data_IF_773164686141
#
_entry.id   IF_773164686141
#
_cell.length_a   1.000
_cell.length_b   1.000
_cell.length_c   1.000
_cell.angle_alpha   90.00
_cell.angle_beta   90.00
_cell.angle_gamma   90.00
#
_symmetry.space_group_name_H-M   'P 1'
#
loop_
_entity.id
_entity.type
_entity.pdbx_description
1 polymer ?
#
# COMPACT_ATOMS: atom_id res chain seq x y z
N UNK A 1 -19.19 48.13 26.26
CA UNK A 1 -18.75 47.56 25.09
C UNK A 1 -18.88 46.05 24.65
N UNK A 2 -20.30 46.65 24.05
CA UNK A 2 -21.02 45.39 22.76
C UNK A 2 -20.32 44.43 21.97
N UNK A 3 -20.13 43.45 22.06
CA UNK A 3 -19.32 43.13 20.84
C UNK A 3 -20.98 42.53 20.34
N UNK A 4 -20.95 42.73 19.32
CA UNK A 4 -22.10 42.05 18.02
C UNK A 4 -21.40 40.96 17.46
N UNK A 5 -22.27 39.67 17.48
CA UNK A 5 -21.49 38.06 16.72
C UNK A 5 -22.54 38.67 15.50
N UNK A 6 -21.79 38.12 14.37
CA UNK A 6 -21.79 38.03 13.02
C UNK A 6 -23.05 37.07 12.45
N UNK A 7 -24.03 37.74 11.88
CA UNK A 7 -25.70 37.04 10.91
C UNK A 7 -25.44 35.99 10.69
N UNK A 8 -24.19 35.34 10.34
CA UNK A 8 -23.75 34.34 9.52
C UNK A 8 -24.20 32.65 10.05
N UNK A 9 -23.98 32.68 11.39
CA UNK A 9 -24.11 31.22 11.60
C UNK A 9 -25.67 30.44 12.09
N UNK A 10 -26.77 31.30 11.32
CA UNK A 10 -28.30 30.87 11.37
C UNK A 10 -29.07 29.51 10.89
N UNK A 11 -27.90 28.83 10.17
CA UNK A 11 -28.32 28.05 9.06
C UNK A 11 -28.48 26.63 9.62
N UNK A 12 -27.64 26.00 10.55
CA UNK A 12 -26.87 24.69 10.61
C UNK A 12 -27.50 23.97 11.91
N UNK A 13 -27.83 24.33 12.54
CA UNK A 13 -28.77 23.62 14.16
C UNK A 13 -29.88 23.69 14.29
N UNK A 14 -31.22 23.02 14.17
CA UNK A 14 -32.30 23.74 14.95
C UNK A 14 -31.90 23.76 16.22
N UNK A 15 -31.97 24.78 16.95
CA UNK A 15 -31.18 25.36 18.72
C UNK A 15 -32.16 23.53 19.14
N UNK A 16 -30.68 23.38 19.82
CA UNK A 16 -31.26 22.18 20.90
C UNK A 16 -31.79 22.94 22.13
N UNK A 17 -32.69 22.61 22.19
CA UNK A 17 -32.85 22.69 23.70
C UNK A 17 -32.80 21.56 24.98
N UNK A 18 -32.47 22.71 26.22
CA UNK A 18 -32.33 22.06 27.43
C UNK A 18 -33.47 20.92 27.35
N UNK A 19 -32.93 19.58 28.36
CA UNK A 19 -34.43 18.82 28.46
C UNK A 19 -33.86 18.29 29.97
N UNK A 20 -33.37 18.99 30.88
CA UNK A 20 -33.19 18.50 31.82
C UNK A 20 -34.73 19.47 32.53
N UNK A 21 -34.69 20.81 32.25
CA UNK A 21 -35.57 21.43 33.52
C UNK A 21 -35.10 21.60 34.73
N UNK A 22 -34.05 21.08 35.55
CA UNK A 22 -33.69 21.24 36.40
C UNK A 22 -33.66 22.54 37.26
N UNK A 23 -33.06 23.70 36.65
CA UNK A 23 -32.73 24.55 37.05
C UNK A 23 -33.79 25.49 36.40
N UNK A 24 -33.75 25.45 35.10
CA UNK A 24 -34.13 25.92 33.51
C UNK A 24 -35.46 25.60 33.15
N UNK A 25 -36.64 26.45 32.42
CA UNK A 25 -37.73 25.96 31.81
C UNK A 25 -37.86 25.17 30.50
N UNK A 26 -36.45 24.69 30.42
CA UNK A 26 -36.84 23.93 29.25
C UNK A 26 -36.50 24.64 27.97
N UNK A 27 -36.30 25.78 28.39
CA UNK A 27 -36.17 26.75 26.75
C UNK A 27 -34.94 27.13 26.41
N UNK A 28 -33.80 26.99 27.21
CA UNK A 28 -32.15 27.09 27.19
C UNK A 28 -31.69 26.42 26.29
N UNK A 29 -30.76 27.31 25.29
CA UNK A 29 -30.08 26.30 24.59
C UNK A 29 -28.95 25.37 25.74
N UNK A 30 -28.94 24.26 24.71
CA UNK A 30 -28.24 23.09 25.64
C UNK A 30 -27.48 23.42 25.01
N UNK A 31 -26.36 23.11 25.45
CA UNK A 31 -24.63 22.95 25.65
C UNK A 31 -23.98 22.00 25.51
N UNK A 32 -24.32 21.05 26.51
CA UNK A 32 -23.91 19.53 27.25
C UNK A 32 -24.67 18.54 26.55
N UNK A 33 -24.62 17.05 25.87
CA UNK A 33 -25.31 15.53 26.39
C UNK A 33 -24.66 15.28 27.24
N UNK A 34 -24.79 14.74 28.02
CA UNK A 34 -24.68 13.54 28.88
C UNK A 34 -25.23 12.48 28.70
N UNK A 35 -24.01 11.75 28.78
CA UNK A 35 -24.51 10.31 28.14
C UNK A 35 -25.22 9.03 29.18
N UNK A 36 -25.16 9.42 30.32
CA UNK A 36 -25.92 8.56 31.50
C UNK A 36 -27.16 9.10 31.45
N UNK A 37 -27.07 10.44 31.96
CA UNK A 37 -28.11 11.23 32.05
C UNK A 37 -29.24 10.75 30.49
N UNK A 38 -28.49 10.67 29.22
CA UNK A 38 -29.23 10.45 28.05
C UNK A 38 -29.64 11.83 27.82
N UNK A 39 -29.57 12.88 28.16
CA UNK A 39 -30.05 14.59 27.98
C UNK A 39 -29.48 15.92 27.69
N UNK A 40 -30.32 16.39 26.53
CA UNK A 40 -29.44 17.56 26.18
C UNK A 40 -29.68 18.47 27.19
N UNK A 41 -28.81 19.46 27.67
CA UNK A 41 -28.54 20.10 29.34
C UNK A 41 -27.72 21.61 28.49
N UNK A 42 -28.46 22.57 29.17
CA UNK A 42 -28.16 23.91 29.04
C UNK A 42 -26.51 23.90 30.48
N UNK A 43 -25.92 25.13 30.45
CA UNK A 43 -25.06 25.12 31.71
C UNK A 43 -25.46 25.17 32.82
N UNK A 44 -26.47 25.89 33.28
CA UNK A 44 -27.13 25.60 34.28
C UNK A 44 -27.61 24.30 35.19
N UNK A 45 -28.15 23.70 34.30
CA UNK A 45 -29.12 22.13 34.31
C UNK A 45 -27.59 21.31 34.59
N UNK A 46 -26.48 21.13 33.99
CA UNK A 46 -25.11 20.34 33.85
C UNK A 46 -24.75 20.52 35.25
N UNK A 47 -24.04 21.84 35.67
CA UNK A 47 -23.20 22.38 36.54
C UNK A 47 -24.41 21.50 37.88
N UNK A 48 -25.63 22.12 38.17
CA UNK A 48 -26.35 21.98 39.11
C UNK A 48 -26.97 20.32 39.74
N UNK A 49 -26.83 19.81 38.43
CA UNK A 49 -27.75 18.54 38.59
C UNK A 49 -26.61 17.53 39.07
N UNK A 50 -25.26 17.68 38.31
CA UNK A 50 -24.18 17.10 38.26
C UNK A 50 -23.52 17.70 39.76
N UNK A 51 -23.43 18.73 40.50
CA UNK A 51 -23.14 18.72 41.51
C UNK A 51 -23.70 17.42 43.00
N UNK A 52 -24.15 17.04 42.40
CA UNK A 52 -25.25 15.95 43.35
C UNK A 52 -24.03 14.51 43.64
N UNK A 53 -23.45 14.10 44.55
CA UNK A 53 -22.29 13.20 44.59
C UNK A 53 -22.98 11.88 43.67
N UNK A 54 -24.11 11.20 43.60
CA UNK A 54 -24.60 10.44 42.90
C UNK A 54 -24.43 10.70 40.84
N UNK A 55 -24.38 11.65 40.63
CA UNK A 55 -24.35 12.23 39.06
C UNK A 55 -22.77 12.71 38.52
N UNK A 56 -21.60 13.27 39.90
CA UNK A 56 -21.14 13.66 39.17
C UNK A 56 -20.06 13.56 38.34
N UNK A 57 -19.75 12.11 38.38
CA UNK A 57 -18.90 11.26 37.67
C UNK A 57 -19.39 11.10 36.07
N UNK A 58 -20.71 11.60 35.93
CA UNK A 58 -21.15 11.10 34.45
C UNK A 58 -20.58 11.75 33.50
N UNK A 59 -20.40 11.25 32.34
CA UNK A 59 -19.68 12.00 31.00
C UNK A 59 -20.58 12.56 30.26
N UNK A 60 -20.08 13.75 29.78
CA UNK A 60 -20.52 14.62 29.77
C UNK A 60 -19.69 15.43 28.27
N UNK A 61 -20.63 15.32 27.04
CA UNK A 61 -20.02 15.94 25.84
C UNK A 61 -20.53 17.34 25.51
N UNK A 62 -19.72 18.14 25.26
CA UNK A 62 -19.72 20.11 24.73
C UNK A 62 -20.61 19.70 22.93
N UNK A 63 -21.75 19.86 23.03
CA UNK A 63 -22.28 20.27 21.78
C UNK A 63 -21.38 20.71 20.65
N UNK A 64 -21.73 20.52 19.34
CA UNK A 64 -20.67 21.21 18.46
C UNK A 64 -22.13 21.19 16.95
N UNK A 65 -21.60 22.09 16.08
CA UNK A 65 -22.38 22.01 14.58
C UNK A 65 -22.87 20.49 14.33
N UNK A 66 -23.76 20.36 13.75
CA UNK A 66 -24.08 18.68 13.22
C UNK A 66 -24.69 17.90 13.98
N UNK A 67 -24.25 18.11 15.93
CA UNK A 67 -24.86 17.58 16.70
C UNK A 67 -26.41 16.73 16.38
N UNK A 68 -26.45 15.04 16.78
CA UNK A 68 -27.72 14.43 16.50
C UNK A 68 -27.43 14.05 17.81
N UNK A 69 -28.79 14.64 18.63
CA UNK A 69 -29.29 13.95 20.03
C UNK A 69 -29.51 12.81 19.98
N UNK A 70 -29.46 11.91 21.22
CA UNK A 70 -30.38 10.74 21.44
C UNK A 70 -32.20 10.73 21.42
N UNK A 71 -32.84 9.58 21.15
CA UNK A 71 -33.92 9.20 20.64
C UNK A 71 -34.53 9.48 21.92
N UNK A 72 -35.30 10.44 22.26
CA UNK A 72 -36.63 11.01 23.53
C UNK A 72 -37.10 9.63 24.08
N UNK A 73 -38.41 9.05 23.32
CA UNK A 73 -39.42 8.13 23.79
C UNK A 73 -38.11 6.22 23.84
N UNK A 74 -36.94 6.58 23.24
CA UNK A 74 -36.26 4.69 23.45
C UNK A 74 -36.37 4.92 24.81
N UNK A 75 -36.79 3.47 25.11
CA UNK A 75 -36.99 3.19 26.41
C UNK A 75 -35.64 1.69 26.54
N UNK A 76 -35.41 1.55 25.35
CA UNK A 76 -34.42 -0.24 25.07
C UNK A 76 -35.41 -1.11 24.89
N UNK A 77 -35.04 -2.30 24.73
CA UNK A 77 -35.61 -3.58 24.07
C UNK A 77 -36.61 -3.97 25.50
N UNK A 78 -36.30 -3.51 26.57
CA UNK A 78 -36.61 -4.64 27.78
C UNK A 78 -36.76 -3.36 28.70
N UNK A 79 -37.52 -2.03 29.02
CA UNK A 79 -38.12 -1.50 29.57
C UNK A 79 -37.17 -1.22 31.17
N UNK A 80 -36.33 -1.37 31.30
CA UNK A 80 -35.64 -1.25 32.72
C UNK A 80 -34.54 -1.84 32.50
N UNK A 81 -33.45 -1.36 31.63
CA UNK A 81 -32.12 -1.92 31.59
C UNK A 81 -31.27 -0.38 30.89
N UNK A 82 -30.38 0.14 31.12
CA UNK A 82 -29.03 1.15 30.08
C UNK A 82 -29.22 0.40 29.12
N UNK A 83 -29.85 -0.04 28.17
CA UNK A 83 -29.59 -0.32 26.79
C UNK A 83 -29.43 0.65 26.06
N UNK A 84 -28.34 0.99 25.25
CA UNK A 84 -27.85 2.38 24.38
C UNK A 84 -29.18 2.69 23.82
N UNK A 85 -29.26 3.84 23.76
CA UNK A 85 -30.37 4.41 23.18
C UNK A 85 -30.39 4.80 21.69
N UNK A 86 -31.20 4.43 20.73
CA UNK A 86 -30.44 5.18 19.54
C UNK A 86 -30.85 6.55 19.11
N UNK A 87 -29.73 6.89 18.12
CA UNK A 87 -29.97 8.39 17.66
C UNK A 87 -31.04 8.54 16.78
N UNK A 88 -31.25 9.94 16.91
CA UNK A 88 -32.19 10.45 16.38
C UNK A 88 -31.96 10.56 14.84
N UNK A 89 -33.31 10.48 13.94
CA UNK A 89 -33.03 10.37 12.69
C UNK A 89 -33.86 11.88 12.05
N UNK A 90 -35.00 11.96 12.74
CA UNK A 90 -35.59 13.33 12.79
C UNK A 90 -35.93 13.87 14.22
N UNK A 91 -36.36 15.60 13.96
CA UNK A 91 -36.80 16.08 15.07
C UNK A 91 -38.38 16.61 14.33
N UNK A 92 -39.32 16.50 15.76
CA UNK A 92 -40.78 16.74 15.16
C UNK A 92 -40.78 18.37 15.75
N UNK A 93 -40.77 18.83 14.53
CA UNK A 93 -41.28 20.91 15.09
C UNK A 93 -42.48 20.61 16.13
N UNK A 94 -43.13 20.11 15.77
CA UNK A 94 -44.71 20.20 16.81
C UNK A 94 -44.34 19.75 17.84
N UNK A 95 -44.04 18.52 18.25
CA UNK A 95 -43.83 18.11 19.59
C UNK A 95 -42.28 18.11 19.84
N UNK A 96 -41.63 18.73 19.49
CA UNK A 96 -40.18 19.09 20.27
C UNK A 96 -39.92 18.37 20.29
N UNK A 97 -39.59 16.83 20.07
CA UNK A 97 -39.00 15.66 20.53
C UNK A 97 -38.01 15.35 19.07
N UNK A 98 -37.03 14.57 19.50
CA UNK A 98 -36.00 13.85 18.57
C UNK A 98 -36.12 12.15 18.56
N UNK A 99 -36.65 11.67 17.45
CA UNK A 99 -37.16 10.18 17.44
C UNK A 99 -36.31 9.08 16.32
N UNK A 100 -35.75 8.56 16.40
CA UNK A 100 -34.68 7.38 15.79
C UNK A 100 -35.67 7.02 14.62
N UNK A 101 -35.93 6.33 13.69
CA UNK A 101 -36.52 5.90 12.62
C UNK A 101 -37.57 5.34 12.92
N UNK A 102 -37.41 4.23 14.23
CA UNK A 102 -38.43 2.83 14.42
C UNK A 102 -39.70 3.99 15.20
N UNK A 103 -39.26 4.79 16.44
CA UNK A 103 -40.11 5.24 17.25
C UNK A 103 -40.55 6.81 16.66
N UNK A 104 -40.16 7.23 15.24
CA UNK A 104 -40.48 8.25 14.46
C UNK A 104 -42.08 7.14 13.63
N UNK A 105 -42.03 5.80 13.12
CA UNK A 105 -42.44 5.11 12.77
C UNK A 105 -44.06 4.66 13.33
N UNK A 106 -43.34 4.39 14.87
CA UNK A 106 -44.50 4.26 15.78
C UNK A 106 -45.50 5.38 15.90
N UNK A 107 -45.02 6.45 16.13
CA UNK A 107 -45.70 7.60 16.87
C UNK A 107 -46.35 8.38 15.68
N UNK A 108 -45.70 8.79 14.49
CA UNK A 108 -45.15 9.50 13.48
C UNK A 108 -45.75 9.09 12.15
N UNK A 109 -45.54 7.90 11.79
CA UNK A 109 -46.23 7.13 10.70
C UNK A 109 -47.25 6.91 10.29
N UNK A 110 -47.97 6.75 11.33
CA UNK A 110 -49.57 5.86 11.20
C UNK A 110 -50.73 6.59 10.17
N UNK A 111 -51.27 6.22 9.26
CA UNK A 111 -51.88 6.69 8.43
C UNK A 111 -53.26 7.14 8.77
N UNK A 112 -53.42 7.61 10.05
CA UNK A 112 -54.66 8.61 10.53
C UNK A 112 -54.54 9.70 11.28
N UNK A 113 -53.22 10.22 11.32
CA UNK A 113 -52.65 11.29 12.53
C UNK A 113 -52.22 12.44 11.34
N UNK A 114 -52.20 13.53 12.00
CA UNK A 114 -51.54 14.92 11.65
C UNK A 114 -50.14 14.67 11.66
N UNK A 115 -49.98 15.23 9.90
CA UNK A 115 -48.38 15.14 9.71
C UNK A 115 -47.80 16.06 10.32
N UNK A 116 -47.09 16.15 11.92
CA UNK A 116 -46.23 17.41 12.10
C UNK A 116 -45.08 17.47 10.94
N UNK A 117 -44.23 18.65 10.89
CA UNK A 117 -43.43 18.83 10.29
C UNK A 117 -42.38 18.61 11.07
N UNK A 118 -41.39 17.59 9.84
CA UNK A 118 -39.97 17.20 10.60
C UNK A 118 -38.81 17.65 9.93
N UNK A 119 -37.83 17.51 10.67
CA UNK A 119 -36.60 18.00 10.47
C UNK A 119 -35.60 17.14 10.03
N UNK A 120 -34.79 16.31 8.84
CA UNK A 120 -34.20 15.36 8.98
C UNK A 120 -32.60 15.53 9.69
N UNK A 121 -32.18 14.96 10.40
CA UNK A 121 -30.74 14.91 10.98
C UNK A 121 -29.74 14.16 9.44
N UNK A 122 -29.03 14.66 8.86
CA UNK A 122 -28.30 14.75 8.24
C UNK A 122 -27.16 13.58 8.95
N UNK A 123 -26.91 12.27 9.14
CA UNK A 123 -26.20 11.38 9.17
C UNK A 123 -25.05 11.13 8.84
N UNK A 124 -24.63 11.21 7.68
CA UNK A 124 -23.69 10.80 6.70
C UNK A 124 -22.15 10.99 6.74
N UNK A 125 -21.96 12.15 7.36
CA UNK A 125 -20.76 13.06 7.43
C UNK A 125 -20.05 13.90 8.67
N UNK A 126 -21.38 13.73 9.98
CA UNK A 126 -20.54 14.10 10.92
C UNK A 126 -20.36 13.28 12.01
N UNK A 127 -20.77 11.89 11.82
CA UNK A 127 -20.59 11.32 12.62
C UNK A 127 -18.55 10.45 12.56
N UNK A 128 -18.73 9.86 11.47
CA UNK A 128 -16.83 9.98 10.80
C UNK A 128 -16.40 10.82 11.18
N UNK A 129 -16.38 11.80 11.17
CA UNK A 129 -15.85 13.06 11.82
C UNK A 129 -15.29 13.51 13.09
N UNK A 130 -16.68 12.77 13.67
CA UNK A 130 -16.67 13.23 15.02
C UNK A 130 -15.96 11.78 15.91
N UNK A 131 -16.08 10.57 15.34
CA UNK A 131 -15.34 9.29 15.50
C UNK A 131 -13.96 9.50 15.95
N UNK A 132 -13.25 10.64 14.63
CA UNK A 132 -11.70 10.55 14.44
C UNK A 132 -11.25 11.70 15.71
N UNK A 133 -12.04 12.74 16.52
CA UNK A 133 -11.32 13.40 17.13
C UNK A 133 -10.97 12.38 18.76
N UNK A 134 -11.72 11.71 18.87
CA UNK A 134 -11.16 11.29 20.02
C UNK A 134 -10.25 9.56 19.80
N UNK A 135 -10.60 8.88 18.40
CA UNK A 135 -10.05 7.72 18.39
C UNK A 135 -8.03 8.04 18.19
N UNK A 136 -7.90 7.10 18.94
CA UNK A 136 -5.79 6.71 18.79
C UNK A 136 -5.41 6.40 17.40
N UNK A 137 -3.95 7.38 17.54
CA UNK A 137 -3.60 7.79 15.93
C UNK A 137 -3.26 6.01 14.96
N UNK A 138 -3.12 4.59 15.99
CA UNK A 138 -3.13 3.92 15.88
C UNK A 138 -4.67 2.94 15.10
N UNK A 139 -5.98 3.12 15.77
CA UNK A 139 -7.04 2.92 15.03
C UNK A 139 -7.57 3.52 13.96
N UNK A 140 -6.83 4.97 13.78
CA UNK A 140 -7.59 5.98 12.68
C UNK A 140 -6.40 5.04 11.74
N UNK A 141 -5.48 4.95 11.72
CA UNK A 141 -4.52 4.16 10.49
C UNK A 141 -4.89 2.57 9.99
N UNK A 142 -5.44 1.63 11.57
CA UNK A 142 -6.05 0.59 10.88
C UNK A 142 -7.34 0.81 10.03
N UNK A 143 -8.45 1.60 11.02
CA UNK A 143 -9.70 2.02 10.03
C UNK A 143 -9.41 2.61 9.01
N UNK A 144 -8.03 3.08 8.12
CA UNK A 144 -8.12 3.64 6.78
C UNK A 144 -7.32 2.64 5.98
N UNK A 145 -7.05 1.59 6.77
CA UNK A 145 -6.51 0.13 5.83
C UNK A 145 -7.76 -0.85 5.76
N UNK A 146 -8.81 -0.82 6.08
CA UNK A 146 -9.96 -1.66 6.14
C UNK A 146 -10.53 -2.01 4.35
N UNK A 147 -10.75 -1.48 3.84
CA UNK A 147 -11.11 -1.04 2.60
C UNK A 147 -9.96 -1.97 1.38
N UNK A 148 -8.77 -1.64 1.77
CA UNK A 148 -7.68 -1.72 0.99
C UNK A 148 -7.97 -3.54 0.44
N UNK A 149 -7.35 -3.73 -1.07
CA UNK A 149 -7.75 -4.73 -1.73
C UNK A 149 -6.05 -4.53 -2.32
N UNK A 150 -5.70 -5.80 -2.57
CA UNK A 150 -4.74 -6.15 -3.49
C UNK A 150 -5.05 -6.50 -5.01
N UNK A 151 -4.36 -6.00 -6.37
CA UNK A 151 -4.49 -6.94 -7.61
C UNK A 151 -3.79 -7.19 -8.18
N UNK A 152 -3.71 -8.42 -9.41
CA UNK A 152 -2.49 -9.06 -9.58
C UNK A 152 -2.04 -7.46 -10.86
N UNK A 153 -1.14 -7.17 -10.53
CA UNK A 153 -0.23 -6.29 -11.76
C UNK A 153 0.14 -7.28 -12.97
N UNK A 154 1.24 -7.79 -12.35
CA UNK A 154 1.89 -9.18 -13.85
C UNK A 154 1.58 -10.47 -13.79
N UNK A 155 0.96 -11.08 -14.19
CA UNK A 155 0.87 -12.33 -14.33
C UNK A 155 2.06 -13.89 -14.33
N UNK A 156 2.03 -14.92 -14.21
CA UNK A 156 3.23 -15.58 -14.24
C UNK A 156 3.59 -15.76 -16.16
N UNK A 157 3.06 -14.97 -16.65
CA UNK A 157 3.60 -14.92 -18.36
C UNK A 157 4.55 -13.70 -18.14
N UNK A 158 4.45 -13.22 -17.42
CA UNK A 158 5.01 -11.29 -17.07
C UNK A 158 4.35 -10.24 -18.07
N UNK A 159 2.99 -10.58 -18.51
CA UNK A 159 1.92 -9.34 -18.70
C UNK A 159 1.60 -9.05 -17.98
N UNK A 160 1.41 -7.45 -18.02
CA UNK A 160 0.66 -6.54 -17.13
C UNK A 160 -0.78 -6.68 -17.52
N UNK A 161 -1.24 -6.95 -16.46
CA UNK A 161 -2.61 -7.30 -16.13
C UNK A 161 -3.51 -5.79 -16.33
N UNK A 162 -3.14 -4.78 -17.03
CA UNK A 162 -3.56 -3.39 -15.99
C UNK A 162 -3.27 -2.88 -17.59
N UNK A 163 -4.64 -2.26 -18.48
CA UNK A 163 -4.57 -1.46 -19.64
C UNK A 163 -3.64 -0.04 -20.00
N UNK A 164 -4.37 0.59 -19.00
CA UNK A 164 -3.96 1.59 -19.44
C UNK A 164 -3.71 2.69 -17.68
N UNK A 165 -3.46 3.96 -17.93
CA UNK A 165 -3.35 4.50 -16.88
C UNK A 165 -3.91 4.97 -16.14
N UNK A 166 -5.74 5.03 -16.67
CA UNK A 166 -6.71 5.45 -15.82
C UNK A 166 -7.08 3.95 -14.82
N UNK A 167 -6.63 2.65 -15.63
CA UNK A 167 -7.17 1.15 -14.84
C UNK A 167 -5.87 0.93 -14.07
N UNK A 168 -4.91 1.24 -13.92
CA UNK A 168 -3.72 1.34 -12.83
C UNK A 168 -4.39 2.01 -11.93
N UNK A 169 -4.41 3.41 -11.78
CA UNK A 169 -5.29 4.45 -10.57
C UNK A 169 -6.27 3.36 -9.98
N UNK A 170 -7.05 3.06 -10.70
CA UNK A 170 -8.74 2.67 -10.52
C UNK A 170 -8.33 0.95 -9.55
N UNK A 171 -7.19 0.37 -10.13
CA UNK A 171 -7.13 -0.77 -9.46
C UNK A 171 -6.50 -0.90 -8.43
N UNK A 172 -5.60 0.07 -8.28
CA UNK A 172 -4.95 0.92 -7.26
C UNK A 172 -5.54 1.45 -6.12
N UNK A 173 -6.89 2.23 -6.40
CA UNK A 173 -7.51 2.80 -5.59
C UNK A 173 -6.99 4.09 -4.76
N UNK A 174 -6.09 4.90 -5.30
CA UNK A 174 -5.39 5.50 -5.12
C UNK A 174 -6.20 7.04 -5.43
N UNK A 175 -5.97 8.34 -5.23
CA UNK A 175 -6.05 9.47 -6.06
C UNK A 175 -5.27 9.81 -7.37
N UNK A 176 -5.55 10.37 -8.55
CA UNK A 176 -4.49 10.23 -9.94
C UNK A 176 -3.54 11.40 -9.72
N UNK A 177 -3.68 12.23 -8.68
CA UNK A 177 -2.93 13.25 -8.36
C UNK A 177 -1.93 13.21 -7.24
N UNK A 178 -2.40 11.76 -6.71
CA UNK A 178 -1.45 11.73 -5.62
C UNK A 178 0.15 10.97 -5.81
N UNK A 179 0.44 12.08 -4.98
CA UNK A 179 2.10 11.54 -4.52
C UNK A 179 2.16 9.87 -4.05
N UNK A 180 3.05 9.36 -4.50
CA UNK A 180 3.05 8.09 -4.05
C UNK A 180 5.18 7.24 -4.30
N UNK A 181 5.20 6.79 -3.43
CA UNK A 181 6.72 5.92 -3.42
C UNK A 181 6.11 4.47 -3.62
N UNK A 182 6.99 3.66 -3.84
CA UNK A 182 6.99 2.17 -4.24
C UNK A 182 7.97 1.45 -3.31
N UNK A 183 7.22 0.39 -2.62
CA UNK A 183 7.34 -0.30 -1.78
C UNK A 183 7.81 -1.82 -2.38
N UNK A 184 8.72 -2.32 -2.66
CA UNK A 184 8.71 -4.09 -3.00
C UNK A 184 9.36 -4.54 -1.99
N UNK A 185 9.09 -6.29 -2.08
CA UNK A 185 9.31 -7.06 -1.22
C UNK A 185 9.59 -8.36 -2.12
N UNK A 186 11.38 -8.85 -1.90
CA UNK A 186 11.79 -9.94 -2.38
C UNK A 186 12.48 -11.43 -1.39
N UNK A 187 12.48 -12.10 -1.64
CA UNK A 187 13.07 -13.44 -1.14
C UNK A 187 12.39 -14.66 -1.58
N UNK A 188 13.04 -15.63 -0.76
CA UNK A 188 12.80 -16.67 -1.47
C UNK A 188 11.32 -17.63 -1.32
N UNK A 189 10.69 -18.54 -1.90
CA UNK A 189 9.37 -19.46 -1.85
C UNK A 189 9.57 -19.52 -0.17
N UNK A 190 8.36 -19.23 0.11
CA UNK A 190 8.18 -19.67 1.82
C UNK A 190 8.33 -18.80 3.00
N UNK A 191 9.55 -17.64 2.40
CA UNK A 191 9.91 -16.65 3.19
C UNK A 191 8.67 -15.66 4.26
N UNK A 192 7.72 -16.22 3.94
CA UNK A 192 6.32 -15.34 4.23
C UNK A 192 6.38 -13.32 3.89
N UNK A 193 7.10 -13.60 2.50
CA UNK A 193 6.62 -12.59 2.04
C UNK A 193 5.50 -11.50 2.23
N UNK A 194 4.20 -11.95 2.04
CA UNK A 194 3.07 -11.75 1.96
C UNK A 194 2.60 -11.55 2.72
N UNK A 195 2.71 -12.21 3.74
CA UNK A 195 2.71 -12.06 5.57
C UNK A 195 3.40 -11.01 6.18
N UNK A 196 4.54 -10.63 5.86
CA UNK A 196 5.88 -9.45 6.08
C UNK A 196 4.81 -8.23 6.02
N UNK A 197 4.47 -8.22 4.62
CA UNK A 197 3.54 -6.97 4.02
C UNK A 197 2.57 -6.57 4.66
N UNK A 198 1.51 -7.71 4.81
CA UNK A 198 0.17 -7.66 5.52
C UNK A 198 0.75 -7.37 6.81
N UNK A 199 1.39 -7.70 7.48
CA UNK A 199 1.81 -7.17 8.90
C UNK A 199 2.89 -5.74 9.42
N UNK A 200 3.16 -5.09 8.03
CA UNK A 200 4.09 -4.35 7.75
C UNK A 200 3.10 -2.95 7.93
N UNK A 201 2.11 -3.23 6.83
CA UNK A 201 1.46 -2.16 6.18
C UNK A 201 -0.38 -2.22 6.15
N UNK A 202 -0.52 -3.59 6.69
CA UNK A 202 -2.42 -3.38 6.68
C UNK A 202 -2.52 -4.22 8.03
N UNK A 203 -1.80 -3.57 9.30
CA UNK A 203 -2.12 -4.21 10.65
C UNK A 203 -2.33 -5.33 10.70
N UNK A 204 -2.03 -7.20 9.96
CA UNK A 204 -2.04 -8.05 9.90
C UNK A 204 -3.26 -8.38 9.28
N UNK A 205 -4.06 -7.86 8.21
CA UNK A 205 -5.10 -8.21 7.53
C UNK A 205 -4.84 -9.29 6.32
N UNK A 206 -5.14 -9.76 6.04
CA UNK A 206 -4.86 -10.38 4.61
C UNK A 206 -5.20 -10.03 3.56
N UNK A 207 -4.23 -8.60 3.23
CA UNK A 207 -4.58 -7.91 1.53
C UNK A 207 -3.66 -8.78 0.41
N UNK A 208 -2.72 -9.43 0.61
CA UNK A 208 -2.22 -10.08 0.24
C UNK A 208 -2.23 -11.48 0.42
N UNK A 209 -2.63 -12.48 -0.11
CA UNK A 209 -2.67 -13.90 -0.01
C UNK A 209 -1.83 -14.57 0.23
N UNK A 210 -2.02 -15.15 1.98
CA UNK A 210 -0.94 -16.01 2.71
C UNK A 210 -1.00 -18.13 2.20
N UNK A 211 -0.32 -18.65 1.93
CA UNK A 211 -0.67 -20.10 2.53
C UNK A 211 0.27 -20.78 3.48
N UNK A 212 0.09 -21.75 4.35
CA UNK A 212 0.76 -22.49 5.06
C UNK A 212 1.74 -23.66 4.11
N UNK A 213 1.34 -23.79 2.94
CA UNK A 213 1.53 -24.74 1.74
C UNK A 213 3.14 -24.36 1.79
N UNK A 214 4.39 -25.29 1.32
CA UNK A 214 5.20 -25.26 0.78
C UNK A 214 5.40 -24.85 -0.83
N UNK A 215 4.28 -24.68 -1.24
CA UNK A 215 4.28 -24.42 -2.68
C UNK A 215 4.16 -22.87 -2.71
N UNK A 216 4.34 -22.12 -3.99
CA UNK A 216 4.44 -21.11 -4.23
C UNK A 216 3.07 -20.34 -4.12
N UNK A 217 2.47 -19.34 -2.70
CA UNK A 217 1.26 -19.32 -2.72
C UNK A 217 0.74 -17.94 -4.02
N UNK A 218 2.12 -17.30 -4.08
CA UNK A 218 2.13 -15.62 -4.93
C UNK A 218 2.51 -15.97 -5.95
N UNK A 219 1.53 -16.38 -7.02
CA UNK A 219 1.77 -16.54 -8.63
C UNK A 219 1.85 -15.04 -9.25
N UNK A 220 3.47 -14.61 -9.85
CA UNK A 220 3.03 -12.87 -10.79
C UNK A 220 3.22 -12.19 -9.65
N UNK A 221 3.44 -10.59 -9.90
CA UNK A 221 3.13 -9.55 -8.88
C UNK A 221 2.23 -9.18 -8.89
N UNK A 222 2.09 -8.69 -7.31
CA UNK A 222 0.36 -8.14 -7.16
C UNK A 222 1.03 -7.00 -6.25
N UNK A 223 0.13 -6.03 -6.34
CA UNK A 223 0.02 -4.41 -6.15
C UNK A 223 -1.45 -4.13 -5.12
N UNK A 224 -0.92 -3.32 -4.07
CA UNK A 224 -1.99 -2.67 -3.36
C UNK A 224 -1.44 -1.34 -2.71
N UNK A 225 -2.62 -0.39 -2.24
CA UNK A 225 -2.28 0.86 -1.83
C UNK A 225 -2.14 0.86 -0.17
N UNK A 226 -1.32 1.68 -0.01
CA UNK A 226 -1.24 1.58 1.80
C UNK A 226 -1.40 2.89 2.07
N UNK A 227 -2.81 4.00 2.50
CA UNK A 227 -2.83 5.11 2.28
C UNK A 227 -2.26 5.72 3.48
N UNK A 228 -1.90 4.48 4.65
CA UNK A 228 -1.29 5.56 5.82
C UNK A 228 0.12 5.95 5.38
N UNK A 229 1.14 5.70 4.69
CA UNK A 229 2.74 5.85 4.24
C UNK A 229 2.11 6.63 2.63
N UNK A 230 1.27 6.61 1.74
CA UNK A 230 0.87 6.49 0.56
C UNK A 230 2.07 5.89 -0.17
N UNK A 231 2.27 4.72 -0.16
CA UNK A 231 3.16 4.09 -0.81
C UNK A 231 1.98 2.75 -1.75
N UNK A 232 2.53 2.87 -2.54
CA UNK A 232 2.20 1.15 -3.37
C UNK A 232 3.12 -0.02 -3.21
N UNK A 233 2.42 -0.97 -2.43
CA UNK A 233 3.22 -2.15 -2.14
C UNK A 233 2.84 -3.37 -3.01
N UNK A 234 4.19 -3.53 -3.14
CA UNK A 234 4.46 -4.52 -4.48
C UNK A 234 5.00 -5.91 -3.58
N UNK A 235 3.90 -7.25 -3.81
CA UNK A 235 4.00 -8.44 -3.30
C UNK A 235 4.76 -9.07 -4.49
N UNK A 236 5.91 -9.88 -4.54
CA UNK A 236 6.24 -11.08 -5.74
C UNK A 236 6.46 -12.26 -4.98
N UNK A 237 6.19 -13.10 -6.76
CA UNK A 237 6.73 -14.02 -6.37
C UNK A 237 7.26 -14.97 -5.50
N UNK A 238 8.05 -15.80 -5.57
CA UNK A 238 9.73 -15.97 -4.46
C UNK A 238 10.57 -16.19 -5.47
N UNK A 239 11.38 -15.36 -6.04
CA UNK A 239 12.42 -15.13 -6.78
C UNK A 239 13.26 -16.08 -7.05
N UNK A 240 13.39 -17.03 -6.10
CA UNK A 240 14.50 -17.56 -5.52
C UNK A 240 14.96 -19.11 -5.54
N UNK A 241 14.15 -19.57 -5.99
CA UNK A 241 13.84 -21.00 -6.18
C UNK A 241 14.69 -21.84 -7.34
N UNK A 242 14.20 -23.46 -7.46
CA UNK A 242 15.16 -23.93 -8.51
C UNK A 242 13.97 -24.29 -9.44
N UNK A 243 13.79 -22.77 -10.66
CA UNK A 243 13.33 -23.43 -11.63
C UNK A 243 13.70 -22.95 -12.58
N UNK A 244 12.69 -23.45 -14.48
CA UNK A 244 13.09 -23.79 -15.11
C UNK A 244 13.28 -22.50 -15.83
N UNK A 245 13.15 -21.09 -15.76
CA UNK A 245 13.09 -19.78 -16.41
C UNK A 245 14.08 -18.96 -15.77
N UNK A 246 15.44 -18.33 -15.50
CA UNK A 246 15.95 -18.03 -14.87
C UNK A 246 16.22 -16.41 -15.21
N UNK A 247 15.65 -16.39 -17.00
CA UNK A 247 16.05 -15.53 -17.85
C UNK A 247 14.46 -14.59 -17.68
N UNK A 248 13.77 -15.31 -17.39
CA UNK A 248 12.10 -14.48 -16.96
C UNK A 248 12.02 -13.91 -15.55
N UNK A 249 12.60 -14.56 -14.53
CA UNK A 249 12.68 -14.00 -13.06
C UNK A 249 13.91 -12.78 -12.94
N UNK A 250 14.75 -12.73 -13.83
CA UNK A 250 15.50 -11.42 -13.91
C UNK A 250 14.73 -10.76 -14.31
N UNK A 251 13.71 -10.52 -15.30
CA UNK A 251 13.19 -9.67 -16.32
C UNK A 251 12.23 -9.26 -15.50
N UNK A 252 11.70 -9.72 -14.56
CA UNK A 252 10.55 -9.27 -13.49
C UNK A 252 11.53 -8.63 -12.57
N UNK A 253 12.52 -8.79 -12.32
CA UNK A 253 12.53 -8.30 -10.91
C UNK A 253 13.60 -7.13 -11.63
N UNK A 254 13.93 -6.81 -12.79
CA UNK A 254 14.66 -5.40 -13.10
C UNK A 254 13.59 -4.58 -13.48
N UNK A 255 12.29 -5.19 -13.81
CA UNK A 255 10.66 -4.36 -13.87
C UNK A 255 9.97 -3.82 -12.61
N UNK A 256 10.42 -4.32 -11.66
CA UNK A 256 10.10 -4.50 -10.48
C UNK A 256 11.03 -3.22 -9.22
N UNK A 257 12.49 -3.36 -9.66
CA UNK A 257 13.19 -2.31 -9.29
C UNK A 257 13.31 -1.28 -10.19
N UNK A 258 12.82 -1.25 -11.24
CA UNK A 258 13.02 0.16 -12.02
C UNK A 258 11.63 0.98 -11.24
N UNK A 259 11.16 0.19 -10.54
CA UNK A 259 9.57 1.39 -10.25
C UNK A 259 10.05 1.60 -8.49
N UNK A 260 10.67 0.80 -8.12
CA UNK A 260 10.86 0.42 -6.56
C UNK A 260 11.61 1.66 -6.56
N UNK A 261 11.11 2.26 -4.95
CA UNK A 261 12.05 3.46 -3.97
C UNK A 261 12.70 2.56 -3.13
N UNK A 262 12.07 1.34 -2.49
CA UNK A 262 11.90 0.56 -1.44
C UNK A 262 12.20 -0.56 -1.46
N UNK A 263 13.34 -1.79 -1.41
CA UNK A 263 13.28 -2.88 -1.71
C UNK A 263 13.51 -3.61 0.09
N UNK A 264 12.46 -4.65 0.53
CA UNK A 264 12.36 -5.73 1.46
C UNK A 264 13.05 -7.05 0.98
N UNK A 265 14.38 -7.28 1.35
CA UNK A 265 14.84 -8.49 0.94
C UNK A 265 14.66 -9.54 1.78
N UNK A 266 13.15 -9.85 2.49
CA UNK A 266 12.88 -10.58 3.71
C UNK A 266 13.62 -12.34 2.94
N UNK A 267 13.91 -12.70 4.69
CA UNK A 267 14.53 -13.62 4.82
C UNK A 267 14.56 -14.32 5.90
N UNK A 268 13.86 -15.81 6.24
CA UNK A 268 13.43 -16.37 7.67
C UNK A 268 14.59 -17.23 7.52
N UNK A 269 15.92 -17.55 8.39
CA UNK A 269 16.43 -17.96 8.20
C UNK A 269 17.77 -17.93 9.70
N UNK A 270 18.83 -18.95 9.94
CA UNK A 270 19.47 -18.39 11.22
C UNK A 270 20.86 -17.92 11.02
N UNK A 271 20.84 -17.77 9.67
CA UNK A 271 21.74 -16.95 9.47
C UNK A 271 21.78 -16.28 7.93
N UNK A 272 22.39 -15.57 7.89
CA UNK A 272 22.52 -14.73 6.23
C UNK A 272 23.49 -15.47 5.03
N UNK A 273 22.57 -15.98 4.33
CA UNK A 273 23.58 -17.39 3.48
C UNK A 273 24.04 -16.36 2.19
N UNK A 274 25.20 -16.96 1.78
CA UNK A 274 25.66 -16.34 0.68
C UNK A 274 24.95 -16.03 -0.95
N UNK A 275 24.17 -16.83 -0.73
CA UNK A 275 23.10 -17.04 -1.54
C UNK A 275 21.85 -15.55 -1.63
N UNK A 276 21.78 -14.58 -0.72
CA UNK A 276 20.92 -13.44 -0.42
C UNK A 276 22.32 -12.26 -1.18
N UNK A 277 23.57 -12.40 -1.17
CA UNK A 277 24.79 -11.31 -1.59
C UNK A 277 25.00 -12.15 -3.01
N UNK A 278 24.84 -12.94 -3.32
CA UNK A 278 25.21 -13.35 -4.50
C UNK A 278 23.50 -12.74 -5.15
N UNK A 279 22.32 -13.17 -4.89
CA UNK A 279 21.16 -12.36 -5.67
C UNK A 279 21.01 -10.81 -5.49
N UNK A 280 21.77 -10.20 -4.21
CA UNK A 280 21.69 -9.26 -4.44
C UNK A 280 22.89 -8.35 -5.18
N UNK A 281 23.73 -8.97 -5.65
CA UNK A 281 24.81 -8.67 -5.85
C UNK A 281 24.56 -8.61 -7.65
N UNK A 282 23.77 -9.91 -8.26
CA UNK A 282 23.60 -10.17 -9.95
C UNK A 282 22.53 -9.51 -9.89
N UNK A 283 21.84 -8.87 -9.28
CA UNK A 283 20.16 -8.24 -9.50
C UNK A 283 21.06 -6.40 -9.54
N UNK A 284 21.94 -6.21 -8.89
CA UNK A 284 22.79 -4.73 -9.28
C UNK A 284 23.22 -4.73 -10.41
N UNK A 285 24.12 -5.83 -10.88
CA UNK A 285 25.34 -5.55 -12.09
C UNK A 285 23.83 -5.94 -13.23
N UNK A 286 23.11 -6.63 -13.02
CA UNK A 286 22.24 -6.75 -14.37
C UNK A 286 21.13 -5.27 -14.23
N UNK A 287 20.71 -4.74 -12.91
CA UNK A 287 20.35 -3.64 -13.31
C UNK A 287 20.79 -2.50 -13.95
N UNK A 288 22.16 -2.13 -13.47
CA UNK A 288 23.07 -1.24 -14.19
C UNK A 288 23.51 -1.68 -15.70
N UNK A 289 23.77 -2.89 -16.17
CA UNK A 289 23.74 -3.18 -17.00
C UNK A 289 22.71 -3.03 -18.20
N UNK A 290 21.21 -3.29 -17.91
CA UNK A 290 20.33 -2.86 -18.02
C UNK A 290 19.71 -1.51 -18.60
N UNK A 291 19.89 -0.67 -17.28
CA UNK A 291 19.50 0.59 -17.49
C UNK A 291 20.65 1.98 -17.16
N UNK A 292 22.08 1.43 -17.81
CA UNK A 292 22.98 2.34 -18.10
C UNK A 292 23.15 3.11 -19.13
N UNK A 293 22.41 2.37 -20.24
CA UNK A 293 22.36 2.91 -21.52
C UNK A 293 21.36 4.58 -21.56
N UNK A 294 20.12 4.34 -20.66
CA UNK A 294 18.83 4.73 -20.43
C UNK A 294 19.82 6.30 -19.36
N UNK A 295 20.33 5.77 -18.55
CA UNK A 295 20.61 6.31 -17.04
C UNK A 295 21.92 7.28 -17.67
N UNK A 296 23.01 7.43 -18.51
CA UNK A 296 23.71 7.90 -19.14
C UNK A 296 23.22 9.00 -19.50
N UNK A 297 22.26 8.72 -21.15
CA UNK A 297 21.40 9.55 -21.69
C UNK A 297 20.58 10.65 -20.72
N UNK A 298 20.04 10.49 -19.90
CA UNK A 298 19.35 11.01 -18.77
C UNK A 298 20.49 12.22 -17.54
N UNK A 299 21.09 11.12 -17.55
CA UNK A 299 22.43 12.56 -16.97
C UNK A 299 22.88 13.48 -17.30
N UNK A 300 23.58 12.70 -19.04
CA UNK A 300 23.61 13.63 -20.03
C UNK A 300 22.95 15.08 -20.14
N UNK A 301 21.89 14.80 -20.45
CA UNK A 301 20.26 15.55 -21.00
C UNK A 301 20.23 16.46 -19.44
N UNK A 302 20.44 16.03 -18.51
CA UNK A 302 19.84 16.90 -16.96
C UNK A 302 21.33 17.18 -16.45
N UNK A 303 22.38 17.22 -17.18
CA UNK A 303 23.58 17.80 -16.62
C UNK A 303 24.09 17.64 -15.09
N UNK A 304 23.67 16.37 -14.73
CA UNK A 304 23.90 15.87 -13.28
C UNK A 304 24.73 14.64 -13.25
N UNK A 305 26.13 15.33 -12.73
CA UNK A 305 26.85 14.54 -12.52
C UNK A 305 27.00 13.48 -11.57
N UNK A 306 26.28 12.93 -11.57
CA UNK A 306 25.85 11.55 -10.49
C UNK A 306 26.29 10.75 -10.52
N UNK A 307 26.64 10.05 -9.62
CA UNK A 307 26.99 8.17 -9.73
C UNK A 307 25.78 7.50 -10.12
N UNK A 308 25.86 7.20 -11.22
CA UNK A 308 24.60 5.81 -11.21
C UNK A 308 24.03 5.10 -10.13
N UNK A 309 24.85 4.13 -9.22
CA UNK A 309 24.32 3.95 -7.84
C UNK A 309 23.22 4.44 -6.78
N UNK A 310 23.21 6.32 -7.33
CA UNK A 310 22.46 6.64 -6.56
C UNK A 310 20.96 6.70 -7.14
N UNK A 311 20.54 6.07 -8.45
CA UNK A 311 19.38 6.29 -8.91
C UNK A 311 18.72 4.63 -8.57
N UNK A 312 18.86 3.50 -8.20
CA UNK A 312 18.53 2.45 -7.72
C UNK A 312 17.69 2.68 -6.22
N UNK A 313 16.86 1.74 -6.08
CA UNK A 313 16.13 1.82 -4.74
C UNK A 313 16.83 1.45 -3.45
N UNK A 314 16.30 1.91 -2.65
CA UNK A 314 17.33 1.46 -1.18
C UNK A 314 16.98 -0.13 -0.85
N UNK A 315 17.57 -0.91 0.11
CA UNK A 315 17.37 -2.03 0.59
C UNK A 315 17.31 -2.18 2.26
N UNK A 316 16.45 -2.46 2.77
CA UNK A 316 16.43 -3.38 3.81
C UNK A 316 16.22 -4.78 3.76
N UNK A 317 17.61 -5.11 4.57
CA UNK A 317 17.61 -7.00 4.90
C UNK A 317 16.61 -7.21 5.87
N UNK A 318 15.64 -7.56 5.74
CA UNK A 318 14.54 -7.95 6.91
C UNK A 318 14.78 -9.61 7.35
N UNK A 319 15.88 -9.67 8.46
CA UNK A 319 16.02 -10.81 8.52
C UNK A 319 15.37 -11.42 10.08
N UNK A 320 14.35 -12.60 9.90
CA UNK A 320 13.64 -13.62 11.23
C UNK A 320 15.01 -14.42 10.95
N UNK A 321 15.21 -14.61 12.78
CA UNK A 321 15.67 -15.75 13.29
C UNK A 321 14.87 -16.45 14.34
N UNK A 322 15.22 -17.99 14.49
CA UNK A 322 14.35 -18.09 15.79
C UNK A 322 15.50 -18.81 16.68
N UNK A 323 16.24 -19.45 16.76
CA UNK A 323 16.99 -19.74 18.07
C UNK A 323 18.55 -19.25 17.44
N UNK A 324 19.17 -18.49 16.31
CA UNK A 324 20.38 -17.64 16.57
C UNK A 324 20.04 -15.99 16.99
N UNK A 325 21.34 -15.65 17.67
CA UNK A 325 21.54 -14.33 17.45
C UNK A 325 21.52 -13.68 16.14
N UNK A 326 21.04 -12.58 16.52
CA UNK A 326 21.08 -11.27 14.86
C UNK A 326 22.54 -10.85 14.94
N UNK A 327 22.35 -10.50 13.77
CA UNK A 327 23.80 -9.63 13.27
C UNK A 327 24.50 -8.67 13.62
N UNK A 328 25.63 -9.05 14.58
CA UNK A 328 26.25 -7.77 14.90
C UNK A 328 26.04 -8.13 16.51
N UNK A 329 25.31 -9.26 17.37
CA UNK A 329 25.05 -9.08 18.48
C UNK A 329 26.50 -9.46 19.31
N UNK A 330 27.16 -10.45 18.02
CA UNK A 330 28.65 -10.51 19.34
C UNK A 330 29.60 -9.34 19.01
N UNK A 331 29.37 -8.52 18.06
CA UNK A 331 30.35 -7.54 17.91
C UNK A 331 29.82 -6.27 18.24
N UNK A 332 29.07 -5.63 19.40
CA UNK A 332 27.66 -4.31 19.47
C UNK A 332 29.42 -3.06 18.91
N UNK A 333 30.24 -3.00 18.71
CA UNK A 333 31.11 -2.04 18.15
C UNK A 333 30.71 -2.12 16.84
N UNK A 334 30.49 -2.85 16.24
CA UNK A 334 30.27 -2.88 14.93
C UNK A 334 28.72 -2.60 14.44
N UNK A 335 28.27 -1.39 13.62
CA UNK A 335 27.42 -1.12 12.73
C UNK A 335 26.74 -2.60 12.11
N UNK A 336 25.97 -3.03 12.29
CA UNK A 336 25.42 -4.24 11.18
C UNK A 336 25.56 -4.16 10.00
N UNK A 337 25.49 -3.01 8.97
CA UNK A 337 25.53 -2.43 7.64
C UNK A 337 27.07 -2.58 7.29
N UNK A 338 28.19 -2.16 8.14
CA UNK A 338 29.59 -2.32 8.33
C UNK A 338 29.73 -4.27 7.83
N UNK A 339 29.15 -5.13 8.60
CA UNK A 339 29.52 -6.58 8.43
C UNK A 339 28.49 -6.64 7.42
N UNK A 340 27.65 -6.09 6.55
CA UNK A 340 26.96 -6.51 5.65
C UNK A 340 28.00 -6.54 4.50
N UNK A 341 28.51 -4.79 4.00
CA UNK A 341 29.48 -4.45 2.96
C UNK A 341 30.69 -5.57 2.97
N UNK A 342 31.34 -5.73 4.19
CA UNK A 342 32.50 -6.51 4.14
C UNK A 342 31.99 -8.07 4.20
N UNK A 343 30.68 -8.44 3.93
CA UNK A 343 30.31 -10.32 3.09
C UNK A 343 30.31 -9.41 1.76
N UNK A 344 29.64 -8.55 1.36
CA UNK A 344 29.96 -8.61 -0.05
C UNK A 344 31.28 -8.61 -0.66
N UNK A 345 32.22 -7.41 0.18
CA UNK A 345 33.84 -7.94 -0.31
C UNK A 345 34.25 -8.82 -0.33
N UNK A 346 34.16 -9.57 0.52
CA UNK A 346 34.52 -10.93 0.42
C UNK A 346 34.20 -12.09 -0.40
N UNK A 347 32.93 -12.00 -0.86
CA UNK A 347 32.23 -12.55 -1.98
C UNK A 347 32.64 -11.84 -3.02
N UNK A 348 33.13 -10.92 -3.04
CA UNK A 348 33.82 -10.41 -4.51
C UNK A 348 32.39 -9.95 -5.18
N UNK A 349 31.59 -9.31 -4.29
CA UNK A 349 29.69 -8.89 -4.84
C UNK A 349 30.07 -7.29 -4.78
N UNK A 350 29.48 -6.35 -5.50
CA UNK A 350 29.18 -4.71 -5.15
C UNK A 350 27.74 -4.90 -6.08
N UNK A 351 27.12 -4.46 -4.44
CA UNK A 351 25.63 -3.91 -4.89
C UNK A 351 25.64 -2.61 -5.27
N UNK A 352 26.54 -2.09 -5.99
CA UNK A 352 26.52 -0.42 -6.66
C UNK A 352 25.02 -0.19 -7.50
N UNK A 353 23.91 -0.64 -7.64
CA UNK A 353 23.15 -0.22 -8.32
C UNK A 353 22.08 0.45 -6.93
N UNK A 354 22.11 -0.21 -6.06
CA UNK A 354 21.36 -0.07 -4.64
C UNK A 354 21.44 1.39 -3.82
N UNK A 355 21.08 2.51 -3.48
CA UNK A 355 21.16 3.64 -2.87
C UNK A 355 21.61 3.51 -1.12
N UNK A 356 21.10 2.77 -0.80
CA UNK A 356 21.59 2.05 0.56
C UNK A 356 21.31 0.79 0.76
N UNK A 357 21.85 0.23 1.75
CA UNK A 357 21.90 -1.38 2.36
C UNK A 357 21.52 -1.26 3.37
N UNK A 358 20.35 -1.57 4.67
CA UNK A 358 19.99 -1.73 5.98
C UNK A 358 19.83 -2.83 6.32
N UNK A 359 20.18 -3.18 7.22
CA UNK A 359 20.09 -4.59 8.24
C UNK A 359 19.10 -3.94 9.19
N UNK A 360 18.06 -5.15 9.08
CA UNK A 360 17.23 -4.95 10.44
C UNK A 360 16.51 -6.66 10.60
N UNK A 361 17.07 -7.42 11.51
CA UNK A 361 17.38 -8.32 12.44
C UNK A 361 15.82 -8.33 13.32
N UNK A 362 14.76 -9.42 13.09
CA UNK A 362 13.96 -9.92 14.21
C UNK A 362 14.01 -11.29 14.85
N UNK A 363 14.13 -11.54 15.77
CA UNK A 363 14.31 -12.80 16.19
C UNK A 363 13.03 -13.33 17.03
N UNK A 364 12.21 -14.03 16.69
CA UNK A 364 10.64 -14.75 16.95
C UNK A 364 11.00 -15.93 17.73
N UNK A 365 10.96 -15.87 18.83
CA UNK A 365 10.96 -17.14 20.13
C UNK A 365 9.38 -17.36 20.27
N UNK A 366 8.75 -17.02 20.02
CA UNK A 366 7.65 -16.89 20.56
C UNK A 366 6.15 -16.19 19.65
N UNK A 367 5.87 -16.84 18.60
CA UNK A 367 4.91 -16.37 17.54
C UNK A 367 4.07 -15.26 18.24
N UNK A 368 3.48 -13.94 17.77
CA UNK A 368 3.84 -13.44 16.31
C UNK A 368 4.95 -12.98 16.51
N UNK A 369 5.79 -13.05 15.17
CA UNK A 369 7.07 -11.71 14.86
C UNK A 369 6.79 -10.37 15.36
N UNK A 370 7.54 -9.47 15.74
CA UNK A 370 7.24 -8.17 16.18
C UNK A 370 8.20 -7.94 14.75
N UNK A 371 7.09 -6.85 13.93
CA UNK A 371 7.04 -6.03 12.31
C UNK A 371 7.58 -4.38 13.17
N UNK A 372 7.31 -4.24 14.41
CA UNK A 372 7.58 -2.96 14.88
C UNK A 372 9.02 -2.14 14.01
N UNK A 373 10.74 -2.97 14.30
CA UNK A 373 11.56 -2.39 14.12
C UNK A 373 11.42 -2.38 12.69
N UNK A 374 10.71 -3.11 11.92
CA UNK A 374 10.82 -3.29 10.48
C UNK A 374 10.19 -1.94 10.11
N UNK A 375 8.83 -1.17 10.72
CA UNK A 375 7.87 -0.40 10.21
C UNK A 375 8.77 1.05 10.42
N UNK A 376 9.55 1.18 11.56
CA UNK A 376 10.24 2.02 11.64
C UNK A 376 11.56 2.08 11.06
N UNK A 377 11.93 0.82 10.25
CA UNK A 377 13.16 1.69 9.28
C UNK A 377 12.64 2.24 8.28
N UNK A 378 11.63 1.38 8.03
CA UNK A 378 10.52 2.01 6.94
C UNK A 378 10.61 2.93 6.37
N UNK A 379 9.80 3.65 7.72
CA UNK A 379 8.83 5.35 7.57
C UNK A 379 10.20 6.45 7.42
N UNK A 380 11.69 5.63 8.45
CA UNK A 380 12.77 6.21 8.14
C UNK A 380 13.06 6.28 6.45
N UNK A 381 13.34 5.47 5.60
CA UNK A 381 13.47 5.12 4.01
C UNK A 381 12.75 5.96 3.65
N UNK A 382 11.12 6.09 3.60
CA UNK A 382 10.22 6.50 3.32
C UNK A 382 9.87 8.19 2.84
N UNK A 383 11.07 8.70 3.90
CA UNK A 383 10.94 10.50 3.99
C UNK A 383 12.14 10.90 3.67
N UNK A 384 13.13 9.72 3.18
CA UNK A 384 14.27 9.78 2.36
C UNK A 384 13.86 10.45 0.96
N UNK A 385 13.76 11.61 1.04
CA UNK A 385 13.88 11.75 -1.16
C UNK A 385 14.88 12.13 -1.43
N UNK A 386 16.52 11.69 -1.10
CA UNK A 386 17.08 11.96 -2.27
C UNK A 386 17.42 11.53 -3.01
N UNK A 387 17.23 10.29 -3.30
CA UNK A 387 16.98 9.07 -4.44
C UNK A 387 15.90 9.59 -5.76
N UNK A 388 15.19 8.81 -4.83
CA UNK A 388 13.89 8.97 -5.29
C UNK A 388 12.73 9.43 -4.90
N UNK A 389 12.42 10.74 -5.49
CA UNK A 389 11.01 11.77 -4.79
C UNK A 389 9.32 11.10 -5.02
N UNK A 390 8.50 11.17 -4.34
CA UNK A 390 7.30 10.61 -4.58
C UNK A 390 6.64 11.01 -6.12
N UNK A 391 5.85 10.02 -6.62
CA UNK A 391 5.80 10.35 -8.03
C UNK A 391 4.52 10.16 -8.31
N UNK A 392 3.74 10.69 -9.38
CA UNK A 392 2.32 10.63 -9.77
C UNK A 392 2.28 9.04 -10.10
N UNK A 393 0.90 8.33 -9.89
CA UNK A 393 0.72 6.41 -10.09
C UNK A 393 0.85 6.69 -11.60
N UNK A 394 0.10 7.38 -12.34
CA UNK A 394 0.51 7.30 -14.38
C UNK A 394 2.40 7.23 -14.53
N UNK A 395 3.17 8.35 -13.60
CA UNK A 395 4.48 7.67 -14.18
C UNK A 395 4.88 6.58 -13.49
N UNK A 396 4.18 5.90 -12.75
CA UNK A 396 4.97 4.24 -11.96
C UNK A 396 4.31 3.50 -13.16
N UNK A 397 3.02 3.82 -13.50
CA UNK A 397 2.44 3.03 -14.37
C UNK A 397 3.47 3.19 -15.38
N UNK A 398 3.80 4.08 -16.47
CA UNK A 398 4.23 4.30 -17.65
C UNK A 398 6.11 3.71 -17.29
N UNK A 399 6.50 4.31 -16.05
CA UNK A 399 7.71 3.29 -16.06
C UNK A 399 7.60 2.11 -16.04
N UNK A 400 6.66 1.11 -16.01
CA UNK A 400 6.79 0.06 -15.50
C UNK A 400 5.97 -0.40 -16.97
N UNK A 401 5.47 0.01 -17.86
CA UNK A 401 4.97 -0.33 -19.18
C UNK A 401 5.84 -0.07 -20.40
N UNK A 402 7.20 0.85 -19.60
CA UNK A 402 8.11 1.13 -20.68
C UNK A 402 9.11 0.25 -20.66
N UNK A 403 9.70 -0.33 -19.21
CA UNK A 403 10.41 -1.60 -18.91
C UNK A 403 9.54 -2.78 -19.57
N UNK A 404 8.58 -3.17 -19.69
CA UNK A 404 7.54 -4.31 -20.24
C UNK A 404 8.24 -4.22 -21.87
N UNK A 405 7.79 -3.21 -22.17
CA UNK A 405 8.47 -2.79 -23.85
C UNK A 405 9.77 -3.05 -24.39
N UNK A 406 10.56 -3.03 -23.22
CA UNK A 406 12.04 -2.91 -23.79
C UNK A 406 12.47 -4.13 -23.07
N UNK A 407 11.85 -5.22 -22.46
CA UNK A 407 11.80 -6.45 -22.01
C UNK A 407 11.21 -7.41 -23.45
N UNK A 408 10.81 -7.19 -24.77
CA UNK A 408 10.32 -7.75 -25.66
C UNK A 408 12.11 -7.18 -26.76
N UNK A 409 12.34 -6.06 -26.47
CA UNK A 409 13.58 -6.05 -27.06
C UNK A 409 15.10 -6.56 -26.08
N UNK A 410 14.96 -7.41 -25.19
CA UNK A 410 15.65 -8.88 -25.28
C UNK A 410 15.41 -9.56 -26.09
N UNK A 411 16.18 -9.62 -27.49
CA UNK A 411 15.87 -10.66 -28.78
C UNK A 411 15.90 -12.06 -27.95
N UNK A 412 14.97 -12.84 -27.84
CA UNK A 412 14.96 -13.72 -28.21
C UNK A 412 15.97 -14.46 -28.44
N UNK A 413 16.45 -15.58 -27.71
CA UNK A 413 17.36 -16.83 -27.93
C UNK A 413 15.82 -17.83 -29.04
N UNK A 414 16.59 -18.76 -29.61
CA UNK A 414 16.32 -19.73 -30.07
C UNK A 414 15.58 -21.13 -29.10
N UNK A 415 14.31 -21.22 -29.15
CA UNK A 415 14.16 -21.80 -28.49
C UNK A 415 14.56 -23.33 -28.00
N UNK A 416 14.99 -23.72 -29.85
CA UNK A 416 15.71 -24.92 -29.92
C UNK A 416 17.19 -25.09 -30.03
N UNK A 417 18.08 -23.99 -28.71
CA UNK A 417 18.97 -23.92 -28.13
C UNK A 417 20.26 -24.57 -29.83
N UNK A 418 21.33 -24.93 -29.33
CA UNK A 418 22.69 -24.83 -30.36
C UNK A 418 22.36 -26.29 -30.98
N UNK A 419 23.00 -25.92 -32.65
CA UNK A 419 23.19 -26.96 -33.81
C UNK A 419 21.75 -27.83 -34.32
N UNK A 420 20.32 -26.79 -33.91
CA UNK A 420 19.32 -27.70 -34.46
C UNK A 420 19.37 -27.16 -36.06
N UNK A 421 19.60 -26.63 -36.98
CA UNK A 421 20.48 -26.71 -38.00
C UNK A 421 21.20 -27.61 -38.62
N UNK A 422 22.02 -28.32 -37.68
CA UNK A 422 22.71 -29.70 -38.35
C UNK A 422 22.06 -30.99 -37.69
N UNK A 423 20.37 -30.84 -37.50
CA UNK A 423 19.77 -31.61 -36.68
C UNK A 423 18.42 -31.28 -37.51
N UNK A 424 18.52 -30.81 -38.84
CA UNK A 424 17.63 -30.51 -39.74
C UNK A 424 15.99 -30.15 -39.09
N UNK A 425 16.47 -28.90 -37.89
CA UNK A 425 15.37 -28.69 -37.08
C UNK A 425 15.17 -27.30 -37.40
N UNK A 426 13.77 -26.56 -37.64
CA UNK A 426 13.64 -25.18 -38.17
C UNK A 426 13.99 -24.41 -36.92
N UNK A 427 14.33 -22.85 -37.26
CA UNK A 427 14.60 -22.11 -36.17
C UNK A 427 13.44 -21.40 -35.67
N UNK A 428 13.01 -21.33 -34.22
CA UNK A 428 11.85 -20.93 -33.94
C UNK A 428 12.37 -20.00 -32.42
N UNK A 429 12.28 -18.54 -32.79
CA UNK A 429 12.54 -17.58 -31.95
C UNK A 429 11.29 -16.36 -32.47
N UNK A 430 10.81 -15.88 -31.28
CA UNK A 430 9.79 -14.89 -31.03
C UNK A 430 10.35 -13.17 -31.53
N UNK A 431 11.73 -13.08 -31.33
CA UNK A 431 12.30 -11.88 -32.60
C UNK A 431 13.37 -12.27 -32.98
N UNK A 432 14.27 -11.05 -33.33
CA UNK A 432 15.38 -11.29 -33.80
C UNK A 432 16.30 -12.12 -33.26
N UNK A 433 17.04 -12.94 -33.30
CA UNK A 433 17.77 -13.66 -32.43
C UNK A 433 19.40 -12.84 -32.72
N UNK A 434 19.95 -12.84 -31.30
CA UNK A 434 21.31 -12.27 -30.68
C UNK A 434 22.26 -13.52 -31.50
N UNK A 435 23.09 -12.40 -32.35
CA UNK A 435 24.50 -13.44 -32.48
C UNK A 435 25.14 -13.22 -31.54
N UNK A 436 26.06 -14.54 -30.80
CA UNK A 436 27.26 -14.08 -29.66
C UNK A 436 28.39 -14.30 -30.33
N UNK A 437 29.70 -13.71 -30.52
CA UNK A 437 30.82 -13.94 -31.20
C UNK A 437 31.81 -14.93 -30.36
N UNK A 438 31.15 -15.26 -28.84
CA UNK A 438 32.29 -16.10 -28.35
C UNK A 438 31.73 -17.75 -28.47
N UNK A 439 30.98 -17.82 -29.93
CA UNK A 439 30.49 -19.41 -30.02
C UNK A 439 30.99 -19.61 -31.66
N UNK A 440 31.31 -18.63 -32.33
CA UNK A 440 31.92 -18.62 -33.94
C UNK A 440 30.33 -18.99 -34.86
N UNK A 441 29.64 -18.74 -34.92
CA UNK A 441 28.55 -18.79 -35.94
C UNK A 441 28.79 -17.82 -36.73
N UNK A 442 28.77 -18.04 -38.07
CA UNK A 442 28.94 -17.00 -39.28
C UNK A 442 27.95 -16.36 -39.99
N UNK A 443 27.70 -15.27 -40.18
CA UNK A 443 26.72 -14.86 -40.45
C UNK A 443 26.09 -14.95 -42.06
N UNK A 444 24.61 -14.98 -41.52
CA UNK A 444 23.91 -14.83 -42.53
C UNK A 444 22.96 -13.65 -42.77
N UNK A 445 23.69 -12.37 -43.59
CA UNK A 445 22.65 -11.08 -43.88
C UNK A 445 21.67 -11.58 -44.38
N UNK A 446 20.11 -11.48 -44.63
CA UNK A 446 19.45 -11.34 -45.60
C UNK A 446 19.19 -10.10 -46.19
N UNK A 447 19.60 -9.84 -46.96
CA UNK A 447 19.63 -8.70 -47.95
C UNK A 447 17.83 -8.71 -48.01
N UNK A 448 16.97 -8.10 -47.61
CA UNK A 448 15.78 -7.74 -47.77
C UNK A 448 15.84 -6.73 -49.40
N UNK A 449 15.83 -6.45 -50.25
CA UNK A 449 15.41 -5.66 -51.30
C UNK A 449 13.57 -5.77 -51.68
N UNK A 450 12.97 -4.79 -51.37
CA UNK A 450 11.49 -4.75 -51.89
C UNK A 450 11.23 -5.43 -53.04
N UNK A 451 9.91 -5.66 -53.29
CA UNK A 451 8.86 -5.74 -54.51
C UNK A 451 9.03 -7.64 -55.01
N UNK A 452 7.65 -7.62 -55.35
CA UNK A 452 7.27 -9.52 -55.83
C UNK A 452 7.45 -9.90 -57.05
N UNK A 453 7.19 -10.88 -57.08
CA UNK A 453 7.22 -11.67 -58.26
C UNK A 453 8.32 -12.80 -58.53
N UNK A 454 7.94 -13.71 -58.78
CA UNK A 454 8.61 -15.02 -59.64
C UNK A 454 9.65 -15.84 -59.67
N UNK A 455 9.68 -16.78 -59.53
CA UNK A 455 10.42 -17.72 -60.28
C UNK A 455 12.00 -17.40 -60.82
N UNK A 456 13.11 -17.99 -59.99
CA UNK A 456 14.10 -18.99 -61.08
C UNK A 456 15.27 -18.76 -59.87
N UNK A 457 15.87 -20.63 -60.49
CA UNK A 457 16.76 -20.88 -59.54
C UNK A 457 18.32 -20.52 -59.55
N UNK A 458 19.37 -20.61 -59.12
CA UNK A 458 20.57 -21.05 -59.46
C UNK A 458 21.60 -20.44 -58.43
N UNK A 459 22.75 -20.71 -57.35
CA UNK A 459 23.85 -21.02 -57.62
C UNK A 459 25.05 -19.79 -56.80
N UNK A 460 25.70 -21.11 -55.55
CA UNK A 460 26.47 -20.53 -54.97
C UNK A 460 27.53 -19.83 -55.24
N UNK A 461 27.92 -18.98 -54.42
CA UNK A 461 29.29 -18.24 -54.69
C UNK A 461 29.73 -17.81 -53.62
N UNK A 462 31.06 -18.61 -52.84
CA UNK A 462 31.94 -17.82 -52.09
C UNK A 462 32.23 -16.32 -52.25
N UNK A 463 32.62 -15.06 -51.12
CA UNK A 463 33.42 -14.22 -51.00
C UNK A 463 33.62 -13.96 -49.74
N UNK A 464 34.42 -13.99 -48.48
CA UNK A 464 34.67 -13.75 -47.66
C UNK A 464 35.05 -11.99 -46.89
N UNK A 465 33.98 -11.99 -46.30
CA UNK A 465 34.78 -10.42 -45.09
C UNK A 465 33.28 -10.73 -43.80
#
# INVERSE_FOLDING_TARGET
MSAQTSPAEKGLNPGLLCQESYTCSGSDEAVFECDECCSLQCLRCEEELHRQERLRNHERIRLKAGHVPYCDPCKGPNGHSPGVKQRAVVRCQTCKINLCLECQKRTHSGGNKRRHPVTVYHVTKVQELLEEEGMDEETKRKKMTEKVVSFLLVDENEEIQVTNEEDFIRKLDCKPDQHLKVVSIFGNTGDGKSHTLNHTFFYGREVFKTSPAQESCTVGVWAAYDPVHKVAVIDTEGLLGATVNLSQRTRLLLKVLAISDLVIYRTHADRLHNDLFNFLGDASEAYLKHFTKELKATTARCGLDVPLSTLGPAVIIFHETVHTQLLGSDHPSEVPEKLIQDRFRKLGRFPEAFSSIHYKGTRTYNPPTDFSGLRRALEQQLENNTTRSPRHPGVIFKALKLHVSFGASLRAGCKNSMNHGKEGVPHEAKSRCRYSHQYDNRVFTCKVSPTSLSSSSWLAGHTPL
#
